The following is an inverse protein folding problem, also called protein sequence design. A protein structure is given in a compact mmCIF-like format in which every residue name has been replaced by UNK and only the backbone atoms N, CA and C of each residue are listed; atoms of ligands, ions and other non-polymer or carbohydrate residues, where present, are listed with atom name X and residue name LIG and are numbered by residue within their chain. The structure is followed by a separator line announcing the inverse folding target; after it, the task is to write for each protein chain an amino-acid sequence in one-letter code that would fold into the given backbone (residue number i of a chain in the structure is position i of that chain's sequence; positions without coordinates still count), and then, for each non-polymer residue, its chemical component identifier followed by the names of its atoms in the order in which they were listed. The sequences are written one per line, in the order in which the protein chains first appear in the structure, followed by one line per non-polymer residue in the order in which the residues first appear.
data_IF_808574826524
#
_entry.id   IF_808574826524
#
_cell.length_a   1.000
_cell.length_b   1.000
_cell.length_c   1.000
_cell.angle_alpha   90.00
_cell.angle_beta   90.00
_cell.angle_gamma   90.00
#
_symmetry.space_group_name_H-M   'P 1'
#
loop_
_entity.id
_entity.type
_entity.pdbx_description
1 polymer ?
#
# COMPACT_ATOMS: atom_id res chain seq x y z
N UNK A 1 3.73 24.87 8.15
CA UNK A 1 3.83 23.47 6.95
C UNK A 1 2.80 23.23 5.84
N UNK A 2 2.71 23.34 4.84
CA UNK A 2 2.22 23.16 4.31
C UNK A 2 1.70 21.96 3.66
N UNK A 3 0.92 20.75 3.74
CA UNK A 3 0.94 19.68 3.70
C UNK A 3 0.87 19.47 2.34
N UNK A 4 1.77 19.37 1.11
CA UNK A 4 1.64 19.41 -0.43
C UNK A 4 0.47 17.57 -0.55
N UNK A 5 -0.62 17.51 -1.71
CA UNK A 5 -1.05 16.51 -2.15
C UNK A 5 -0.24 15.35 -1.97
N UNK A 6 1.22 15.67 -2.86
CA UNK A 6 2.63 14.46 -3.11
C UNK A 6 2.98 14.24 -1.71
N UNK A 7 2.89 14.60 -0.43
CA UNK A 7 3.01 14.82 0.78
C UNK A 7 2.02 13.65 1.30
N UNK A 8 0.82 13.84 1.49
CA UNK A 8 -0.21 12.70 1.35
C UNK A 8 -0.43 11.65 0.96
N UNK A 9 0.21 11.53 -0.44
CA UNK A 9 -0.05 10.27 -0.79
C UNK A 9 1.23 9.68 -0.89
N UNK A 10 2.37 9.67 -0.74
CA UNK A 10 3.24 9.28 0.06
C UNK A 10 3.53 8.63 1.02
N UNK A 11 2.34 9.18 2.44
CA UNK A 11 2.22 8.99 3.69
C UNK A 11 0.69 7.92 3.37
N UNK A 12 0.18 7.78 2.85
CA UNK A 12 -0.78 7.07 2.42
C UNK A 12 0.00 5.55 1.89
N UNK A 13 0.74 5.63 0.86
CA UNK A 13 1.38 4.45 0.37
C UNK A 13 1.89 3.64 1.06
N UNK A 14 3.22 4.14 2.12
CA UNK A 14 3.93 3.78 3.04
C UNK A 14 2.39 3.23 3.95
N UNK A 15 1.88 3.52 5.10
CA UNK A 15 0.82 3.22 5.57
C UNK A 15 -0.38 2.28 4.59
N UNK A 16 -0.57 1.77 3.51
CA UNK A 16 -1.04 0.80 2.81
C UNK A 16 -0.27 -0.41 2.62
N UNK A 17 1.24 -0.32 2.70
CA UNK A 17 2.07 -1.58 3.13
C UNK A 17 2.30 -2.30 3.93
N UNK A 18 2.59 -0.93 5.01
CA UNK A 18 2.27 -1.67 6.53
C UNK A 18 1.54 -2.75 6.81
N UNK A 19 -0.02 -1.48 6.41
CA UNK A 19 -1.34 -2.39 6.72
C UNK A 19 -1.73 -3.58 6.26
N UNK A 20 -0.99 -3.95 4.82
CA UNK A 20 -1.20 -5.53 3.94
C UNK A 20 0.17 -6.18 4.78
N UNK A 21 0.90 -5.78 5.04
CA UNK A 21 2.16 -6.65 5.88
C UNK A 21 1.37 -7.06 7.10
N UNK A 22 0.67 -6.56 7.74
CA UNK A 22 0.19 -6.82 9.53
C UNK A 22 -1.01 -7.34 9.33
N UNK A 23 -1.41 -7.54 8.28
CA UNK A 23 -2.56 -8.55 7.64
C UNK A 23 -2.35 -9.56 7.71
N UNK A 24 -1.19 -9.83 6.41
CA UNK A 24 -0.81 -11.12 5.99
C UNK A 24 -0.53 -11.69 7.08
N UNK A 25 0.70 -10.98 7.90
CA UNK A 25 1.08 -11.87 9.43
C UNK A 25 0.27 -12.14 10.15
N UNK A 26 -1.00 -11.32 10.48
CA UNK A 26 -1.68 -11.36 11.44
C UNK A 26 -2.74 -12.71 11.09
N UNK A 27 -3.11 -12.87 10.27
CA UNK A 27 -3.90 -13.85 9.43
C UNK A 27 -2.49 -15.20 9.45
N UNK A 28 -2.17 -15.33 9.25
CA UNK A 28 -0.93 -16.68 9.16
C UNK A 28 -0.20 -16.76 10.54
N UNK A 29 -0.45 -15.95 11.66
CA UNK A 29 -0.75 -16.40 12.73
C UNK A 29 -1.50 -16.61 13.50
N UNK A 30 -2.50 -16.13 12.88
CA UNK A 30 -3.99 -16.71 13.37
C UNK A 30 -4.64 -18.09 12.80
N UNK A 31 -3.52 -18.75 12.04
CA UNK A 31 -3.78 -19.70 10.57
C UNK A 31 -5.20 -19.54 10.25
N UNK A 32 -5.60 -18.14 10.21
CA UNK A 32 -6.86 -18.39 9.08
C UNK A 32 -6.44 -18.27 7.33
N UNK A 33 -7.16 -18.62 6.89
CA UNK A 33 -7.06 -18.61 5.59
C UNK A 33 -7.01 -17.25 4.55
N UNK A 34 -6.08 -16.82 4.10
CA UNK A 34 -6.04 -15.36 3.41
C UNK A 34 -7.45 -15.47 2.10
N UNK A 35 -8.11 -14.26 2.52
CA UNK A 35 -8.83 -14.16 1.15
C UNK A 35 -8.14 -13.86 -0.33
N UNK A 36 -7.71 -14.78 -0.80
CA UNK A 36 -7.20 -14.68 -2.03
C UNK A 36 -7.55 -13.68 -3.25
N UNK A 37 -8.79 -13.14 -2.95
CA UNK A 37 -9.49 -11.90 -3.52
C UNK A 37 -8.66 -10.68 -3.17
N UNK A 38 -8.77 -10.74 -1.82
CA UNK A 38 -7.92 -9.35 -1.07
C UNK A 38 -7.05 -9.21 -1.23
N UNK A 39 -6.16 -10.72 -1.24
CA UNK A 39 -4.52 -10.95 -1.84
C UNK A 39 -4.55 -9.92 -3.13
N UNK A 40 -4.87 -10.29 -4.17
CA UNK A 40 -4.73 -9.91 -5.51
C UNK A 40 -5.26 -8.44 -5.21
N UNK A 41 -6.38 -7.78 -5.02
CA UNK A 41 -6.94 -6.25 -4.82
C UNK A 41 -5.99 -6.15 -4.38
N UNK A 42 -4.73 -6.21 -3.08
CA UNK A 42 -3.74 -5.77 -2.86
C UNK A 42 -2.41 -5.65 -3.10
N UNK A 43 -2.01 -6.47 -4.05
CA UNK A 43 -1.02 -6.42 -4.73
C UNK A 43 -1.19 -5.20 -6.26
N UNK A 44 -2.24 -5.48 -6.55
CA UNK A 44 -3.09 -4.32 -8.03
C UNK A 44 -2.99 -3.39 -7.31
N UNK A 45 -3.50 -3.24 -6.21
CA UNK A 45 -3.34 -1.44 -5.73
C UNK A 45 -1.96 -0.92 -4.84
N UNK A 46 -1.31 -1.56 -4.56
CA UNK A 46 0.16 -1.52 -4.48
C UNK A 46 1.07 -1.00 -5.78
N UNK A 47 1.03 -1.58 -6.12
CA UNK A 47 1.13 -2.00 -7.85
C UNK A 47 0.76 -0.34 -8.54
N UNK A 48 -0.31 0.17 -8.54
CA UNK A 48 -0.97 1.04 -8.96
C UNK A 48 -0.21 2.46 -8.17
N UNK A 49 -0.11 2.20 -6.92
CA UNK A 49 0.45 3.52 -6.46
C UNK A 49 1.58 3.69 -6.21
N UNK A 50 2.66 2.75 -6.61
CA UNK A 50 3.77 2.47 -6.91
C UNK A 50 4.11 3.07 -8.75
N UNK A 51 3.49 3.07 -9.24
CA UNK A 51 3.55 3.73 -10.84
C UNK A 51 3.15 5.42 -10.75
N UNK A 52 2.14 5.78 -9.72
CA UNK A 52 1.99 7.20 -9.43
C UNK A 52 2.87 7.82 -8.40
N UNK A 53 3.68 6.50 -7.63
CA UNK A 53 4.85 7.26 -6.67
C UNK A 53 5.96 7.59 -7.43
N UNK A 54 6.39 6.41 -8.61
CA UNK A 54 7.23 6.85 -9.65
C UNK A 54 7.43 8.41 -10.55
N UNK A 55 6.23 8.03 -11.15
CA UNK A 55 5.55 9.85 -11.84
C UNK A 55 5.48 10.70 -11.12
N UNK A 56 5.29 10.82 -9.91
CA UNK A 56 5.33 11.98 -9.05
C UNK A 56 6.80 12.57 -8.72
N UNK A 57 7.78 11.67 -8.53
CA UNK A 57 8.91 11.91 -8.09
C UNK A 57 9.62 11.97 -9.37
N UNK A 58 9.44 11.41 -10.77
CA UNK A 58 10.00 12.09 -11.91
C UNK A 58 9.81 13.38 -12.28
N UNK A 59 8.71 14.15 -11.54
CA UNK A 59 8.55 15.32 -11.89
C UNK A 59 9.31 15.88 -10.92
N UNK A 60 10.62 15.90 -9.96
CA UNK A 60 10.79 16.46 -9.50
C UNK A 60 12.40 16.68 -9.92
#
# INVERSE_FOLDING_TARGET
MIITGKTIFKIVYILSIIFSITYIVWNTLQHNPLDPTYLLVAVISIVAMTLVFIKINKEE
#
